data_IF_397127891092
#
_entry.id   IF_397127891092
#
_cell.length_a   1.000
_cell.length_b   1.000
_cell.length_c   1.000
_cell.angle_alpha   90.00
_cell.angle_beta   90.00
_cell.angle_gamma   90.00
#
_symmetry.space_group_name_H-M   'P 1'
#
loop_
_entity.id
_entity.type
_entity.pdbx_description
1 polymer ?
#
# COMPACT_ATOMS: atom_id res chain seq x y z
N UNK A 1 -9.10 3.62 -13.40
CA UNK A 1 -8.66 1.87 -12.73
C UNK A 1 -8.08 0.74 -13.74
N UNK A 2 -7.56 0.19 -13.08
CA UNK A 2 -6.18 -0.87 -13.36
C UNK A 2 -6.75 -1.90 -12.57
N UNK A 3 -6.87 -3.34 -13.18
CA UNK A 3 -7.28 -4.64 -12.53
C UNK A 3 -5.61 -5.22 -12.76
N UNK A 4 -5.20 -6.12 -11.77
CA UNK A 4 -3.95 -6.84 -12.36
C UNK A 4 -4.55 -8.57 -11.07
N UNK A 5 -3.55 -9.37 -11.78
CA UNK A 5 -3.33 -10.53 -10.95
C UNK A 5 -3.59 -10.11 -9.10
N UNK A 6 -4.56 -10.64 -8.49
CA UNK A 6 -4.39 -10.06 -7.33
C UNK A 6 -4.96 -8.75 -6.81
N UNK A 7 -4.98 -7.84 -7.24
CA UNK A 7 -5.66 -6.60 -6.51
C UNK A 7 -6.30 -5.69 -7.60
N UNK A 8 -6.93 -5.14 -7.46
CA UNK A 8 -6.89 -4.12 -8.20
C UNK A 8 -7.01 -2.42 -7.82
N UNK A 9 -6.44 -1.34 -8.67
CA UNK A 9 -5.70 -0.47 -8.25
C UNK A 9 -6.86 0.65 -9.05
N UNK A 10 -7.08 1.67 -7.72
CA UNK A 10 -8.34 2.55 -8.09
C UNK A 10 -7.70 3.55 -7.67
N UNK A 11 -8.23 4.85 -9.09
CA UNK A 11 -7.55 6.20 -8.81
C UNK A 11 -8.49 6.94 -7.78
N UNK A 12 -8.17 7.57 -6.71
CA UNK A 12 -8.98 8.42 -5.93
C UNK A 12 -9.27 9.28 -7.00
N UNK A 13 -10.66 10.01 -5.76
CA UNK A 13 -11.39 11.51 -7.14
C UNK A 13 -10.10 13.02 -7.04
N UNK A 14 -9.64 13.34 -7.13
CA UNK A 14 -8.38 14.30 -7.05
C UNK A 14 -7.16 13.89 -7.62
N UNK A 15 -7.15 12.85 -8.06
CA UNK A 15 -6.06 12.51 -9.15
C UNK A 15 -4.41 12.44 -8.74
N UNK A 16 -4.68 12.43 -7.07
CA UNK A 16 -3.08 12.44 -6.27
C UNK A 16 -3.05 11.29 -5.64
N UNK A 17 -3.55 10.70 -5.37
CA UNK A 17 -3.10 9.29 -4.84
C UNK A 17 -4.12 7.59 -5.79
N UNK A 18 -3.53 6.93 -5.48
CA UNK A 18 -4.17 5.27 -6.15
C UNK A 18 -4.34 4.59 -4.68
N UNK A 19 -5.89 3.87 -4.60
CA UNK A 19 -5.71 2.48 -3.69
C UNK A 19 -5.62 1.30 -4.33
N UNK A 20 -4.81 0.27 -3.92
CA UNK A 20 -4.54 -1.16 -3.75
C UNK A 20 -5.56 -1.67 -3.12
N UNK A 21 -6.50 -2.42 -3.74
CA UNK A 21 -7.07 -2.98 -3.53
C UNK A 21 -7.01 -4.67 -3.57
N UNK A 22 -7.15 -5.54 -2.42
CA UNK A 22 -6.73 -6.90 -2.72
C UNK A 22 -7.99 -7.43 -3.08
N UNK A 23 -7.56 -8.90 -3.85
CA UNK A 23 -9.03 -9.41 -4.42
C UNK A 23 -9.86 -10.20 -3.28
N UNK A 24 -9.05 -10.10 -2.16
CA UNK A 24 -9.23 -10.99 -0.94
C UNK A 24 -9.76 -10.67 0.01
N UNK A 25 -10.98 -10.82 0.94
CA UNK A 25 -10.85 -9.67 2.07
C UNK A 25 -9.94 -10.19 3.00
N UNK A 26 -9.12 -9.32 3.63
CA UNK A 26 -8.51 -10.30 4.78
C UNK A 26 -8.28 -9.24 6.25
N UNK A 27 -7.43 -9.72 6.97
CA UNK A 27 -7.56 -8.72 7.83
C UNK A 27 -5.92 -8.72 8.39
N UNK A 28 -5.33 -8.14 8.56
CA UNK A 28 -3.61 -8.33 8.69
C UNK A 28 -3.47 -7.56 9.59
N UNK A 29 -2.14 -8.10 10.19
CA UNK A 29 -1.93 -7.37 11.28
C UNK A 29 -0.90 -5.77 11.00
N UNK A 30 -1.19 -4.68 11.15
CA UNK A 30 -0.36 -3.62 10.78
C UNK A 30 1.02 -3.88 11.29
N UNK A 31 1.60 -4.14 12.08
CA UNK A 31 2.85 -4.43 12.83
C UNK A 31 3.83 -5.41 11.86
N UNK A 32 3.42 -6.27 11.84
CA UNK A 32 4.18 -7.33 11.22
C UNK A 32 4.07 -7.33 9.55
N UNK A 33 3.11 -6.45 9.05
CA UNK A 33 3.11 -6.21 7.64
C UNK A 33 4.26 -4.65 7.40
N UNK A 34 4.15 -3.79 8.77
CA UNK A 34 5.77 -2.81 8.67
C UNK A 34 6.87 -3.28 8.72
N UNK A 35 7.09 -4.10 9.50
CA UNK A 35 8.38 -4.77 9.64
C UNK A 35 8.92 -4.94 8.10
N UNK A 36 7.81 -5.40 7.27
CA UNK A 36 8.20 -5.88 6.10
C UNK A 36 9.25 -4.40 5.62
N UNK A 37 7.74 -3.94 5.55
CA UNK A 37 8.24 -2.57 4.33
C UNK A 37 9.41 -1.71 4.69
N UNK A 38 9.37 -1.60 6.54
CA UNK A 38 10.65 -0.68 6.87
C UNK A 38 11.64 -1.49 6.61
N UNK A 39 12.11 -2.49 6.28
CA UNK A 39 12.71 -3.53 5.99
C UNK A 39 13.64 -2.73 4.22
N UNK A 40 12.48 -2.82 3.71
CA UNK A 40 12.99 -2.14 2.44
C UNK A 40 13.11 -0.75 2.34
N UNK A 41 13.55 0.17 3.18
CA UNK A 41 13.69 1.59 3.22
C UNK A 41 12.73 2.61 3.78
N UNK A 42 11.49 2.09 3.73
CA UNK A 42 10.33 2.97 4.20
C UNK A 42 10.64 3.41 5.84
N UNK A 43 10.09 4.49 5.21
CA UNK A 43 9.98 5.67 7.27
C UNK A 43 8.64 5.24 7.56
N UNK A 44 8.34 4.68 8.62
CA UNK A 44 6.73 4.73 9.61
C UNK A 44 6.70 6.13 9.83
N UNK A 45 5.99 7.20 9.30
CA UNK A 45 5.14 8.13 9.84
C UNK A 45 4.31 8.27 11.13
N UNK A 46 3.92 7.56 10.98
CA UNK A 46 2.37 7.56 11.81
C UNK A 46 2.04 5.78 11.96
N UNK A 47 1.58 5.27 13.38
CA UNK A 47 1.06 4.22 13.38
C UNK A 47 -0.41 4.42 14.51
N UNK A 48 -1.18 3.87 14.41
CA UNK A 48 -2.59 3.88 15.24
C UNK A 48 -3.16 2.87 14.41
N UNK A 49 -4.18 2.49 15.21
CA UNK A 49 -5.30 1.30 15.49
C UNK A 49 -5.92 1.39 14.51
N UNK A 50 -6.02 2.23 13.07
CA UNK A 50 -6.67 2.75 12.30
C UNK A 50 -5.89 2.40 10.78
N UNK A 51 -4.77 2.72 10.71
CA UNK A 51 -3.51 3.19 9.85
C UNK A 51 -2.31 2.71 9.93
N UNK A 52 -1.26 2.71 9.09
CA UNK A 52 0.34 2.79 9.15
C UNK A 52 0.86 3.85 8.13
N UNK A 53 1.66 4.90 8.60
CA UNK A 53 1.97 5.79 6.90
C UNK A 53 3.21 5.35 7.15
N UNK A 54 3.81 5.72 6.09
CA UNK A 54 4.99 5.57 5.16
C UNK A 54 5.27 6.28 4.60
N UNK A 55 6.59 6.84 4.95
CA UNK A 55 7.52 7.57 3.67
C UNK A 55 8.52 6.99 2.98
N UNK A 56 8.61 7.27 1.43
CA UNK A 56 9.24 6.84 0.37
C UNK A 56 9.99 7.89 -0.18
N UNK A 57 10.96 8.14 -1.04
CA UNK A 57 11.87 8.89 -1.55
C UNK A 57 10.94 10.16 -2.12
N UNK A 58 9.62 9.70 -3.08
CA UNK A 58 8.84 11.08 -3.65
C UNK A 58 7.15 10.67 -3.30
N UNK A 59 7.00 9.59 -2.18
CA UNK A 59 5.85 9.14 -2.08
C UNK A 59 5.63 8.48 -0.85
N UNK A 60 3.93 9.11 -0.19
CA UNK A 60 3.68 8.56 0.80
C UNK A 60 2.70 7.28 0.86
N UNK A 61 3.10 6.30 1.38
CA UNK A 61 1.72 5.54 1.41
C UNK A 61 1.27 5.17 2.66
N UNK A 62 -0.23 5.06 3.24
CA UNK A 62 -1.15 4.66 4.12
C UNK A 62 -1.24 3.12 4.22
N UNK A 63 -1.33 1.98 5.10
CA UNK A 63 -1.65 0.59 5.36
C UNK A 63 -2.54 0.54 5.94
N UNK A 64 -3.68 -0.05 6.13
CA UNK A 64 -4.93 -0.71 6.14
C UNK A 64 -5.01 -1.47 7.23
N UNK A 65 -5.86 -2.41 8.02
CA UNK A 65 -6.00 -3.39 8.56
C UNK A 65 -6.70 -4.52 7.43
N UNK A 66 -7.35 -4.04 6.52
CA UNK A 66 -8.03 -4.56 5.39
C UNK A 66 -6.91 -5.12 4.22
N UNK A 67 -5.50 -4.68 4.24
CA UNK A 67 -4.92 -4.78 3.28
C UNK A 67 -4.64 -4.18 2.52
N UNK A 68 -5.73 -3.02 2.17
CA UNK A 68 -5.53 -1.91 1.15
C UNK A 68 -4.24 -1.25 1.18
N UNK A 69 -4.40 -0.45 0.66
CA UNK A 69 -3.09 0.53 0.74
C UNK A 69 -3.09 1.67 -0.57
N UNK A 70 -3.08 2.76 0.36
CA UNK A 70 -3.19 3.93 -0.28
C UNK A 70 -1.62 4.83 -0.43
N UNK A 71 -1.69 4.96 -2.19
CA UNK A 71 -0.32 5.53 -2.52
C UNK A 71 -0.11 6.46 -3.07
N UNK A 72 0.07 7.95 -2.25
CA UNK A 72 -0.16 9.26 -2.81
C UNK A 72 1.20 9.76 -3.55
N UNK A 73 0.58 9.22 -4.68
CA UNK A 73 1.47 9.92 -6.36
C UNK A 73 0.18 9.92 -7.50
N UNK A 74 0.66 10.95 -8.37
CA UNK A 74 -0.34 11.31 -9.85
C UNK A 74 0.27 10.46 -10.44
N UNK A 75 1.44 9.66 -10.45
CA UNK A 75 2.05 8.65 -11.86
C UNK A 75 1.06 7.60 -11.47
N UNK A 76 1.21 7.30 -12.30
CA UNK A 76 0.14 5.82 -12.10
C UNK A 76 1.60 4.60 -12.43
N UNK A 77 2.26 4.87 -12.91
CA UNK A 77 3.52 4.08 -13.37
C UNK A 77 4.21 3.55 -11.86
N UNK A 78 4.45 4.85 -10.90
CA UNK A 78 5.04 4.24 -9.84
C UNK A 78 3.88 3.84 -8.72
N UNK A 79 2.56 4.08 -8.77
CA UNK A 79 1.51 3.74 -7.88
C UNK A 79 1.15 2.04 -8.73
N UNK A 80 1.43 1.65 -9.96
CA UNK A 80 1.85 0.40 -10.56
C UNK A 80 2.47 -0.65 -9.44
N UNK A 81 4.21 0.32 -9.40
CA UNK A 81 5.15 -0.61 -9.21
C UNK A 81 4.70 -0.62 -7.53
N UNK A 82 4.52 0.29 -6.61
CA UNK A 82 4.34 0.00 -5.48
C UNK A 82 3.19 -1.08 -5.37
N UNK A 83 1.98 -1.25 -6.19
CA UNK A 83 1.33 -1.97 -5.88
C UNK A 83 1.51 -3.47 -5.91
N UNK A 84 2.30 -3.42 -6.97
CA UNK A 84 2.74 -4.92 -7.23
C UNK A 84 3.88 -5.40 -6.04
N UNK A 85 4.53 -4.58 -5.65
CA UNK A 85 5.42 -4.59 -4.41
C UNK A 85 4.80 -4.98 -3.32
N UNK A 86 3.16 -4.36 -2.86
CA UNK A 86 2.35 -4.50 -1.97
C UNK A 86 2.14 -5.88 -1.48
N UNK A 87 1.40 -6.15 -3.03
CA UNK A 87 0.52 -7.60 -3.18
C UNK A 87 1.13 -8.56 -3.02
N UNK A 88 2.82 -8.98 -4.33
CA UNK A 88 3.37 -9.87 -4.60
C UNK A 88 4.58 -9.92 -3.36
N UNK A 89 4.89 -8.86 -2.15
CA UNK A 89 6.24 -9.30 -1.72
C UNK A 89 5.60 -8.74 0.14
N UNK A 90 5.28 -7.92 0.42
CA UNK A 90 4.62 -7.42 1.66
C UNK A 90 3.44 -8.32 1.89
N UNK A 91 2.09 -8.38 1.33
CA UNK A 91 1.42 -9.29 1.62
C UNK A 91 1.60 -10.51 1.91
N UNK A 92 2.60 -11.27 0.81
CA UNK A 92 2.71 -12.85 0.64
C UNK A 92 3.99 -12.81 1.78
N UNK A 93 4.66 -12.64 2.38
CA UNK A 93 5.78 -12.29 3.78
C UNK A 93 5.46 -12.67 4.89
N UNK A 94 3.79 -11.70 5.01
CA UNK A 94 2.50 -11.72 5.85
C UNK A 94 2.05 -13.16 6.46
#
# INVERSE_FOLDING_TARGET
MVSSENYLLEMCSGRAAWTVVPDQVMQIELESVSSIIESEGWNCTLRNRLCYTFSGEEVDITLYPSGKLLIKTERREVASKIAEQHVHVWLAEY
#
